data_IF_985159055335
#
_entry.id   IF_985159055335
#
_cell.length_a   1.000
_cell.length_b   1.000
_cell.length_c   1.000
_cell.angle_alpha   90.00
_cell.angle_beta   90.00
_cell.angle_gamma   90.00
#
_symmetry.space_group_name_H-M   'P 1'
#
loop_
_entity.id
_entity.type
_entity.pdbx_description
1 polymer ?
#
# COMPACT_ATOMS: atom_id res chain seq x y z
N UNK A 1 -0.69 38.87 -10.62
CA UNK A 1 -1.37 37.01 -10.98
C UNK A 1 -1.00 36.19 -10.73
N UNK A 2 -0.18 35.55 -11.39
CA UNK A 2 0.62 34.04 -11.89
C UNK A 2 0.95 33.62 -10.37
N UNK A 3 1.55 34.65 -10.08
CA UNK A 3 2.69 34.79 -8.84
C UNK A 3 1.58 34.42 -7.31
N UNK A 4 0.78 35.22 -7.64
CA UNK A 4 -0.04 35.21 -6.27
C UNK A 4 -0.74 33.90 -5.92
N UNK A 5 -1.28 33.31 -7.77
CA UNK A 5 -2.05 31.82 -7.73
C UNK A 5 -1.05 30.81 -7.15
N UNK A 6 0.17 30.92 -7.47
CA UNK A 6 1.44 30.46 -6.91
C UNK A 6 1.41 30.52 -5.35
N UNK A 7 1.50 31.07 -5.13
CA UNK A 7 2.07 31.35 -3.41
C UNK A 7 0.62 31.11 -2.56
N UNK A 8 -0.58 31.07 -3.57
CA UNK A 8 -1.94 30.67 -2.52
C UNK A 8 -2.18 29.23 -2.77
N UNK A 9 -0.88 28.03 -3.49
CA UNK A 9 -1.14 26.99 -3.62
C UNK A 9 -0.31 26.28 -3.18
N UNK A 10 0.62 26.69 -2.14
CA UNK A 10 1.96 26.49 -2.24
C UNK A 10 1.35 25.74 -0.61
N UNK A 11 2.01 23.96 -0.52
CA UNK A 11 2.08 23.39 0.24
C UNK A 11 2.11 24.12 1.55
N UNK A 12 2.07 23.75 2.68
CA UNK A 12 3.28 24.06 4.14
C UNK A 12 4.39 23.47 4.01
N UNK A 13 5.09 24.01 4.33
CA UNK A 13 6.70 23.58 4.71
C UNK A 13 6.33 22.06 5.02
N UNK A 14 7.63 21.43 4.52
CA UNK A 14 7.65 20.32 5.13
C UNK A 14 8.59 20.08 6.65
N UNK A 15 9.29 21.25 6.30
CA UNK A 15 10.24 21.16 7.41
C UNK A 15 9.81 22.30 8.02
N UNK A 16 9.36 22.65 9.22
CA UNK A 16 9.22 23.96 9.93
C UNK A 16 10.15 23.74 11.40
N UNK A 17 11.21 24.35 11.05
CA UNK A 17 12.42 24.37 12.45
C UNK A 17 13.21 23.53 12.28
N UNK A 18 14.09 22.91 12.78
CA UNK A 18 14.72 21.70 13.24
C UNK A 18 14.89 20.53 13.70
N UNK A 19 14.48 19.48 13.02
CA UNK A 19 14.53 18.41 13.53
C UNK A 19 15.60 17.72 14.09
N UNK A 20 15.24 17.14 15.21
CA UNK A 20 16.32 16.81 15.66
C UNK A 20 15.72 15.28 16.56
N UNK A 21 16.54 14.52 17.42
CA UNK A 21 16.36 13.28 17.85
C UNK A 21 15.15 12.97 18.97
N UNK A 22 15.06 14.27 19.73
CA UNK A 22 13.79 14.92 21.01
C UNK A 22 12.58 14.92 20.33
N UNK A 23 13.12 16.05 19.25
CA UNK A 23 11.21 15.92 18.22
C UNK A 23 10.87 15.45 17.48
N UNK A 24 11.44 14.11 16.77
CA UNK A 24 11.27 13.43 15.79
C UNK A 24 10.05 12.85 15.62
N UNK A 25 9.38 12.47 16.59
CA UNK A 25 8.26 10.94 16.34
C UNK A 25 7.09 12.18 16.30
N UNK A 26 7.33 13.47 17.47
CA UNK A 26 6.06 14.42 16.98
C UNK A 26 6.58 15.00 15.77
N UNK A 27 7.35 15.63 14.89
CA UNK A 27 7.47 15.83 13.77
C UNK A 27 7.18 14.86 12.67
N UNK A 28 7.41 13.93 12.85
CA UNK A 28 7.05 12.71 11.94
C UNK A 28 5.12 12.40 11.90
N UNK A 29 4.73 12.76 12.87
CA UNK A 29 3.26 12.29 13.65
C UNK A 29 2.93 13.64 12.66
N UNK A 30 3.02 15.18 12.48
CA UNK A 30 2.52 16.11 11.95
C UNK A 30 2.86 15.90 10.53
N UNK A 31 4.28 15.17 10.14
CA UNK A 31 4.08 15.31 8.44
C UNK A 31 3.33 14.18 8.01
N UNK A 32 2.80 13.17 8.67
CA UNK A 32 1.82 12.17 8.05
C UNK A 32 0.36 12.25 8.42
N UNK A 33 0.28 13.36 9.55
CA UNK A 33 -1.73 13.51 9.16
C UNK A 33 -1.52 14.62 7.92
N UNK A 34 -0.49 15.69 8.21
CA UNK A 34 -0.25 16.48 6.89
C UNK A 34 -0.43 15.99 5.46
N UNK A 35 0.77 14.60 5.37
CA UNK A 35 0.35 13.92 3.99
C UNK A 35 -0.88 13.03 3.69
N UNK A 36 -1.61 12.88 4.84
CA UNK A 36 -2.93 11.85 5.08
C UNK A 36 -3.87 12.79 4.35
N UNK A 37 -4.31 14.30 4.65
CA UNK A 37 -4.82 15.35 4.45
C UNK A 37 -4.46 15.80 3.16
N UNK A 38 -3.36 16.29 2.79
CA UNK A 38 -3.29 16.79 1.23
C UNK A 38 -3.02 16.30 0.16
N UNK A 39 -2.54 14.63 0.66
CA UNK A 39 -2.01 14.52 -0.69
C UNK A 39 -2.68 12.52 -0.95
N UNK A 40 -2.41 12.03 0.40
CA UNK A 40 -2.86 10.69 0.04
C UNK A 40 -4.72 10.26 0.43
N UNK A 41 -5.09 11.24 1.36
CA UNK A 41 -6.28 10.97 1.79
C UNK A 41 -6.01 9.48 2.97
N UNK A 42 -7.42 9.70 3.94
CA UNK A 42 -7.46 8.79 5.16
C UNK A 42 -7.77 7.50 4.98
N UNK A 43 -6.91 6.33 5.25
CA UNK A 43 -6.74 5.10 5.45
C UNK A 43 -8.61 4.73 5.67
N UNK A 44 -8.97 3.96 5.04
CA UNK A 44 -10.31 3.54 5.22
C UNK A 44 -10.30 2.54 6.46
N UNK A 45 -11.15 2.14 7.46
CA UNK A 45 -10.95 1.19 8.29
C UNK A 45 -10.85 -0.28 7.57
N UNK A 46 -10.18 -1.29 7.93
CA UNK A 46 -10.04 -2.64 7.62
C UNK A 46 -11.64 -3.42 7.38
N UNK A 47 -11.64 -3.90 6.18
CA UNK A 47 -12.90 -4.72 5.99
C UNK A 47 -12.92 -5.84 7.26
N UNK A 48 -14.40 -5.95 6.95
CA UNK A 48 -14.58 -7.07 8.67
C UNK A 48 -14.05 -8.28 8.12
N UNK A 49 -14.12 -9.01 6.50
CA UNK A 49 -13.88 -9.73 6.31
C UNK A 49 -13.32 -9.65 4.96
N UNK A 50 -12.18 -10.90 4.70
CA UNK A 50 -11.70 -10.69 3.43
C UNK A 50 -11.60 -12.29 3.15
N UNK A 51 -12.35 -11.97 1.58
CA UNK A 51 -12.38 -13.55 1.16
C UNK A 51 -11.35 -14.13 0.43
N UNK A 52 -10.49 -15.13 -0.27
CA UNK A 52 -10.23 -15.62 -0.76
C UNK A 52 -10.03 -17.37 -1.79
N UNK A 53 -10.08 -16.53 -2.66
CA UNK A 53 -10.21 -17.82 -3.83
C UNK A 53 -8.97 -18.24 -5.15
N UNK A 54 -8.84 -18.78 -4.87
CA UNK A 54 -7.42 -19.46 -6.05
C UNK A 54 -8.08 -19.69 -7.54
N UNK A 55 -7.83 -18.81 -8.36
CA UNK A 55 -8.21 -18.81 -9.33
C UNK A 55 -7.53 -19.37 -10.18
N UNK A 56 -5.89 -19.61 -10.41
CA UNK A 56 -5.41 -19.92 -11.34
C UNK A 56 -4.10 -20.49 -10.34
N UNK A 57 -3.76 -21.44 -10.72
CA UNK A 57 -2.45 -21.93 -10.17
C UNK A 57 -1.36 -22.99 -11.55
N UNK A 58 0.00 -22.85 -10.96
CA UNK A 58 0.65 -23.32 -12.18
C UNK A 58 2.22 -23.91 -10.77
N UNK A 59 2.46 -24.50 -11.05
CA UNK A 59 3.58 -25.60 -10.15
C UNK A 59 4.89 -24.96 -10.87
N UNK A 60 4.66 -25.09 -11.92
CA UNK A 60 5.81 -25.17 -13.35
C UNK A 60 6.47 -23.81 -13.23
N UNK A 61 6.09 -22.83 -12.22
CA UNK A 61 6.98 -21.61 -12.85
C UNK A 61 8.44 -21.27 -12.13
N UNK A 62 9.36 -20.72 -13.18
CA UNK A 62 10.94 -20.67 -12.55
C UNK A 62 11.47 -21.92 -13.17
N UNK A 63 11.17 -22.68 -13.90
CA UNK A 63 11.53 -24.15 -13.98
C UNK A 63 11.38 -25.11 -12.87
N UNK A 64 10.34 -24.95 -12.27
CA UNK A 64 9.68 -26.14 -11.20
C UNK A 64 10.32 -25.45 -10.29
N UNK A 65 11.24 -24.34 -9.55
CA UNK A 65 11.47 -24.03 -8.69
C UNK A 65 11.02 -23.58 -7.84
N UNK A 66 9.27 -23.06 -7.92
CA UNK A 66 8.08 -21.81 -7.31
C UNK A 66 6.96 -22.38 -7.76
N UNK A 67 5.94 -21.96 -7.19
CA UNK A 67 4.42 -22.28 -7.46
C UNK A 67 4.14 -20.73 -7.66
N UNK A 68 3.32 -20.77 -8.67
CA UNK A 68 2.01 -19.24 -9.15
C UNK A 68 0.81 -19.79 -8.50
N UNK A 69 0.41 -18.74 -7.72
CA UNK A 69 -0.89 -18.86 -7.88
C UNK A 69 -1.98 -17.09 -8.21
N UNK A 70 -2.88 -17.42 -8.66
CA UNK A 70 -3.58 -16.06 -8.53
C UNK A 70 -4.62 -15.97 -7.84
N UNK A 71 -4.61 -15.24 -6.68
CA UNK A 71 -5.53 -15.60 -5.56
C UNK A 71 -6.52 -14.02 -6.22
N UNK A 72 -7.70 -14.15 -6.27
CA UNK A 72 -8.57 -13.28 -6.38
C UNK A 72 -9.11 -12.77 -4.87
N UNK A 73 -8.83 -11.20 -4.31
CA UNK A 73 -9.00 -10.84 -3.13
C UNK A 73 -10.65 -10.10 -3.25
N UNK A 74 -11.60 -10.32 -2.43
CA UNK A 74 -12.83 -9.82 -2.59
C UNK A 74 -13.36 -9.53 -1.27
N UNK A 75 -14.19 -8.53 -0.81
CA UNK A 75 -13.98 -7.92 0.40
C UNK A 75 -15.62 -6.58 0.22
N UNK A 76 -16.51 -6.51 1.42
CA UNK A 76 -17.49 -5.95 1.13
C UNK A 76 -17.06 -4.55 1.37
N UNK A 77 -17.45 -3.09 0.29
CA UNK A 77 -17.64 -1.80 1.10
C UNK A 77 -18.89 -1.50 1.48
N UNK A 78 -19.04 -0.29 2.05
CA UNK A 78 -20.39 0.02 2.45
C UNK A 78 -21.70 -0.20 1.30
N UNK A 79 -21.00 -0.15 0.05
CA UNK A 79 -21.87 -0.17 -0.53
C UNK A 79 -21.55 -0.91 -1.92
N UNK A 80 -20.36 -1.25 -2.24
CA UNK A 80 -20.23 -2.52 -3.34
C UNK A 80 -18.97 -3.55 -2.57
N UNK A 81 -19.00 -4.94 -3.75
CA UNK A 81 -18.17 -5.51 -3.12
C UNK A 81 -17.20 -5.10 -4.42
N UNK A 82 -15.90 -5.04 -3.33
CA UNK A 82 -14.45 -4.71 -4.16
C UNK A 82 -13.83 -5.89 -4.21
N UNK A 83 -13.00 -6.65 -5.78
CA UNK A 83 -12.10 -6.93 -5.77
C UNK A 83 -11.11 -6.95 -6.68
N UNK A 84 -10.27 -7.78 -6.16
CA UNK A 84 -8.65 -7.62 -7.10
C UNK A 84 -7.68 -8.83 -7.25
N UNK A 85 -6.98 -8.92 -8.24
CA UNK A 85 -6.10 -10.24 -8.05
C UNK A 85 -4.44 -10.13 -7.46
N UNK A 86 -4.34 -11.31 -6.64
CA UNK A 86 -3.15 -10.80 -5.97
C UNK A 86 -1.90 -12.37 -6.80
N UNK A 87 -0.92 -12.19 -7.31
CA UNK A 87 0.22 -12.61 -7.54
C UNK A 87 1.03 -13.01 -6.61
N UNK A 88 0.89 -14.60 -6.26
CA UNK A 88 1.88 -15.23 -5.15
C UNK A 88 2.44 -16.50 -5.65
N UNK A 89 4.30 -16.16 -5.62
CA UNK A 89 4.94 -16.76 -6.28
C UNK A 89 5.61 -17.01 -5.14
N UNK A 90 5.48 -18.90 -4.77
CA UNK A 90 5.97 -19.65 -3.66
C UNK A 90 7.38 -20.46 -3.83
N UNK A 91 7.83 -20.71 -3.19
CA UNK A 91 9.24 -21.36 -3.49
C UNK A 91 8.98 -22.81 -3.15
N UNK A 92 9.25 -23.97 -4.21
CA UNK A 92 9.46 -25.74 -3.22
C UNK A 92 10.06 -25.41 -2.01
N UNK A 93 11.14 -24.52 -2.08
CA UNK A 93 12.06 -25.57 -1.25
C UNK A 93 11.67 -25.67 0.01
N UNK A 94 10.78 -25.63 0.29
CA UNK A 94 9.76 -26.05 1.88
C UNK A 94 10.38 -25.44 3.22
N UNK A 95 11.00 -23.99 3.17
CA UNK A 95 11.33 -23.16 3.86
C UNK A 95 10.60 -21.96 4.60
N UNK A 96 10.04 -21.56 5.61
CA UNK A 96 10.34 -20.58 5.99
C UNK A 96 10.75 -19.27 5.26
N UNK A 97 10.32 -18.42 4.89
CA UNK A 97 10.84 -17.13 3.98
C UNK A 97 10.62 -16.57 3.93
N UNK A 98 11.24 -15.20 3.97
CA UNK A 98 11.02 -13.54 3.90
C UNK A 98 9.79 -13.32 2.61
N UNK A 99 8.95 -12.66 3.10
CA UNK A 99 7.18 -12.09 2.30
C UNK A 99 7.81 -10.72 1.74
N UNK A 100 8.08 -10.39 0.15
CA UNK A 100 8.14 -9.41 -0.63
C UNK A 100 6.50 -9.06 -0.98
N UNK A 101 6.01 -7.86 -0.59
CA UNK A 101 4.62 -7.38 -1.10
C UNK A 101 5.29 -5.82 -2.13
N UNK A 102 4.97 -6.40 -3.66
CA UNK A 102 5.30 -5.49 -4.56
C UNK A 102 3.87 -5.27 -5.33
N UNK A 103 3.42 -3.91 -4.81
CA UNK A 103 2.25 -3.23 -5.64
C UNK A 103 2.45 -2.83 -6.83
N UNK A 104 1.70 -3.46 -8.29
CA UNK A 104 2.16 -3.26 -9.73
C UNK A 104 0.59 -2.38 -10.29
N UNK A 105 1.21 -1.65 -10.77
CA UNK A 105 0.59 -1.10 -11.92
C UNK A 105 -0.02 -1.25 -13.15
N UNK A 106 -0.50 -3.15 -13.69
CA UNK A 106 -0.59 -3.04 -14.89
C UNK A 106 -2.14 -2.81 -15.07
#
# INVERSE_FOLDING_TARGET
>A
MMEEQIRARRLPPLFDGEVNAQNFDEWRKNIVDLYAHECFGVTPPAPREVRAVVAEQNDDDWAGKAEHRKVMLSFDMEKDEFSFPVHLVIPKAGRSCPCVVYPSFT
#
